data_IF_286084753956
#
_entry.id   IF_286084753956
#
_cell.length_a   1.000
_cell.length_b   1.000
_cell.length_c   1.000
_cell.angle_alpha   90.00
_cell.angle_beta   90.00
_cell.angle_gamma   90.00
#
_symmetry.space_group_name_H-M   'P 1'
#
loop_
_entity.id
_entity.type
_entity.pdbx_description
1 polymer ?
#
# COMPACT_ATOMS: atom_id res chain seq x y z
N UNK A 1 -10.32 -55.17 -20.65
CA UNK A 1 -9.83 -54.09 -21.34
C UNK A 1 -9.86 -53.01 -20.56
N UNK A 2 -9.25 -52.90 -19.78
CA UNK A 2 -9.17 -51.70 -19.17
C UNK A 2 -8.77 -49.90 -19.79
N UNK A 3 -9.69 -49.33 -20.17
CA UNK A 3 -9.64 -48.25 -20.52
C UNK A 3 -9.07 -46.99 -19.84
N UNK A 4 -7.92 -46.92 -19.68
CA UNK A 4 -7.58 -45.44 -18.75
C UNK A 4 -7.57 -44.12 -19.42
N UNK A 5 -8.35 -43.38 -19.38
CA UNK A 5 -8.34 -42.26 -19.82
C UNK A 5 -7.06 -42.00 -19.95
N UNK A 6 -6.45 -41.27 -20.37
CA UNK A 6 -5.32 -40.25 -20.77
C UNK A 6 -5.61 -39.20 -20.14
N UNK A 7 -5.22 -38.79 -18.72
CA UNK A 7 -5.12 -37.19 -18.38
C UNK A 7 -3.53 -36.72 -19.14
N UNK A 8 -3.70 -36.24 -19.69
CA UNK A 8 -2.47 -35.20 -20.16
C UNK A 8 -3.26 -33.72 -21.13
N UNK A 9 -3.73 -33.22 -20.85
CA UNK A 9 -3.78 -31.37 -21.11
C UNK A 9 -3.45 -30.86 -20.40
N UNK A 10 -2.41 -30.87 -19.68
CA UNK A 10 -1.77 -30.70 -18.48
C UNK A 10 -1.34 -28.61 -19.16
N UNK A 11 -2.15 -27.97 -18.82
CA UNK A 11 -1.48 -26.44 -19.13
C UNK A 11 -0.63 -26.36 -18.11
N UNK A 12 0.72 -25.75 -18.57
CA UNK A 12 2.15 -25.19 -17.62
C UNK A 12 1.81 -23.65 -17.90
N UNK A 13 1.14 -23.14 -16.72
CA UNK A 13 1.05 -21.56 -16.34
C UNK A 13 2.91 -21.94 -15.68
N UNK A 14 3.72 -20.75 -17.01
CA UNK A 14 4.18 -20.05 -16.80
C UNK A 14 4.28 -18.62 -15.63
N UNK A 15 5.16 -18.23 -14.71
CA UNK A 15 4.85 -17.45 -14.00
C UNK A 15 5.52 -16.36 -14.92
N UNK A 16 4.48 -15.19 -14.94
CA UNK A 16 4.90 -14.28 -16.22
C UNK A 16 5.50 -12.55 -14.46
N UNK A 17 6.44 -12.60 -14.25
CA UNK A 17 7.10 -11.95 -13.46
C UNK A 17 7.66 -10.98 -13.91
N UNK A 18 6.70 -9.90 -14.74
CA UNK A 18 7.16 -8.41 -15.16
C UNK A 18 7.53 -7.45 -13.76
N UNK A 19 9.36 -7.83 -13.78
CA UNK A 19 9.65 -6.91 -12.62
C UNK A 19 9.55 -5.08 -13.03
N UNK A 20 9.52 -4.48 -12.74
CA UNK A 20 8.97 -2.85 -13.17
C UNK A 20 10.31 -2.47 -11.92
N UNK A 21 10.94 -1.77 -12.36
CA UNK A 21 12.11 -1.11 -11.34
C UNK A 21 11.27 0.98 -11.46
N UNK A 22 11.02 1.44 -10.74
CA UNK A 22 10.81 3.17 -10.19
C UNK A 22 11.69 3.68 -9.80
N UNK A 23 12.23 4.69 -10.74
CA UNK A 23 12.73 5.57 -9.34
C UNK A 23 12.60 7.01 -9.27
N UNK A 24 13.11 6.23 -7.81
CA UNK A 24 12.18 7.32 -6.52
C UNK A 24 13.30 8.29 -5.90
N UNK A 25 12.80 9.67 -6.13
CA UNK A 25 13.87 10.25 -5.45
C UNK A 25 13.50 10.45 -3.89
N UNK A 26 14.76 11.14 -3.21
CA UNK A 26 14.32 11.33 -1.78
C UNK A 26 13.43 11.91 -1.35
N UNK A 27 12.69 12.76 -1.62
CA UNK A 27 11.66 13.84 -1.44
C UNK A 27 10.15 13.14 -1.54
N UNK A 28 10.24 12.18 -2.11
CA UNK A 28 8.75 11.06 -1.94
C UNK A 28 8.72 10.12 -1.07
N UNK A 29 9.97 10.19 -0.37
CA UNK A 29 10.05 8.81 0.74
C UNK A 29 10.00 9.25 2.06
N UNK A 30 9.14 8.87 2.90
CA UNK A 30 7.93 8.97 3.70
C UNK A 30 8.28 8.36 4.96
N UNK A 31 9.12 8.75 6.20
CA UNK A 31 9.79 8.18 7.29
C UNK A 31 8.92 8.23 8.28
N UNK A 32 8.80 6.89 9.04
CA UNK A 32 7.87 6.61 9.69
C UNK A 32 9.36 5.95 11.02
N UNK A 33 9.47 7.03 11.78
CA UNK A 33 10.71 6.98 12.77
C UNK A 33 10.55 5.43 13.80
N UNK A 34 9.04 5.33 14.04
CA UNK A 34 8.61 4.47 15.10
C UNK A 34 8.22 2.85 13.80
N UNK A 35 8.00 3.34 12.59
CA UNK A 35 7.53 2.51 11.98
C UNK A 35 5.93 2.28 11.69
N UNK A 36 5.31 0.89 11.15
CA UNK A 36 3.81 1.15 11.82
C UNK A 36 3.91 0.23 12.94
N UNK A 37 2.48 0.07 13.28
CA UNK A 37 1.84 -0.86 14.77
C UNK A 37 1.98 -2.13 13.49
N UNK A 38 2.78 -3.49 14.20
CA UNK A 38 2.92 -4.84 13.40
C UNK A 38 4.43 -4.89 12.22
N UNK A 39 4.39 -3.53 12.17
CA UNK A 39 5.83 -3.53 11.07
C UNK A 39 6.30 -2.64 11.42
N UNK A 40 7.16 -2.84 12.85
CA UNK A 40 8.36 -1.63 13.63
C UNK A 40 9.26 -1.68 12.71
N UNK A 41 9.85 -2.79 11.95
CA UNK A 41 10.86 -2.75 11.10
C UNK A 41 11.16 -2.04 10.29
N UNK A 42 9.69 -1.50 9.42
CA UNK A 42 9.70 -0.67 8.83
C UNK A 42 9.70 0.56 8.18
N UNK A 43 10.50 1.63 7.76
CA UNK A 43 10.16 2.83 8.26
C UNK A 43 10.10 3.52 7.10
N UNK A 44 10.28 3.45 5.78
CA UNK A 44 10.31 4.37 4.88
C UNK A 44 9.65 3.84 3.84
N UNK A 45 8.68 4.18 3.61
CA UNK A 45 7.64 4.17 2.20
C UNK A 45 7.07 4.95 1.36
N UNK A 46 6.81 4.76 0.32
CA UNK A 46 6.76 5.14 -0.82
C UNK A 46 4.98 5.04 -1.71
N UNK A 47 4.48 5.84 -1.52
CA UNK A 47 3.24 6.07 -2.08
C UNK A 47 2.91 5.92 -3.53
N UNK A 48 2.20 5.08 -4.05
CA UNK A 48 2.03 5.00 -5.47
C UNK A 48 0.89 4.81 -5.93
N UNK A 49 0.07 6.03 -7.23
CA UNK A 49 -0.73 6.07 -7.44
C UNK A 49 -0.77 5.64 -8.99
N UNK A 50 -1.89 4.99 -9.66
CA UNK A 50 -2.29 4.80 -11.24
C UNK A 50 -3.66 5.23 -11.01
N UNK A 51 -3.69 5.63 -12.86
CA UNK A 51 -5.31 5.69 -13.13
C UNK A 51 -5.74 4.19 -13.34
N UNK A 52 -4.85 3.35 -13.40
CA UNK A 52 -5.23 1.84 -13.91
C UNK A 52 -5.87 1.37 -12.03
N UNK A 53 -4.99 1.84 -11.52
CA UNK A 53 -5.44 0.96 -9.96
C UNK A 53 -6.22 1.77 -9.25
N UNK A 54 -6.64 3.27 -9.46
CA UNK A 54 -7.69 4.23 -8.86
C UNK A 54 -8.48 3.63 -8.56
N UNK A 55 -9.25 3.43 -6.77
CA UNK A 55 -8.90 4.41 -6.07
C UNK A 55 -7.95 3.94 -5.35
N UNK A 56 -7.34 3.34 -5.53
CA UNK A 56 -6.41 2.75 -4.38
C UNK A 56 -4.93 3.27 -4.64
N UNK A 57 -4.14 3.57 -3.11
CA UNK A 57 -2.99 3.93 -3.42
C UNK A 57 -2.25 3.21 -2.97
N UNK A 58 -0.95 2.34 -3.04
CA UNK A 58 -0.11 1.87 -2.84
C UNK A 58 1.04 2.25 -1.97
N UNK A 59 0.64 2.00 -0.58
CA UNK A 59 1.73 2.64 0.23
C UNK A 59 2.92 1.30 0.33
N UNK A 60 4.05 1.12 -0.59
CA UNK A 60 5.29 0.36 -0.40
C UNK A 60 6.52 0.65 0.80
N UNK A 61 6.82 -0.40 1.01
CA UNK A 61 7.96 -0.51 1.91
C UNK A 61 9.46 -0.36 1.19
N UNK A 62 10.12 0.20 1.60
CA UNK A 62 11.90 0.52 0.85
C UNK A 62 12.51 -0.64 1.03
N UNK A 63 12.53 -1.24 2.83
CA UNK A 63 13.21 -2.51 3.13
C UNK A 63 12.67 -3.65 1.80
N UNK A 64 13.79 -4.83 2.84
CA UNK A 64 13.49 -5.76 1.45
C UNK A 64 12.66 -6.88 2.34
N UNK A 65 11.40 -6.99 1.77
CA UNK A 65 10.26 -8.05 2.12
C UNK A 65 9.17 -7.87 1.07
N UNK A 66 9.27 -7.18 -0.04
CA UNK A 66 8.30 -6.94 -0.70
C UNK A 66 6.99 -6.79 -0.20
N UNK A 67 6.63 -5.75 0.92
CA UNK A 67 5.81 -5.46 2.40
C UNK A 67 5.19 -3.99 1.23
N UNK A 68 4.13 -4.24 0.87
CA UNK A 68 3.11 -3.19 0.23
C UNK A 68 1.27 -2.89 1.15
N UNK A 69 1.07 -1.68 1.14
CA UNK A 69 -0.16 -1.95 1.71
C UNK A 69 -0.96 -1.31 0.55
N UNK A 70 -2.31 -1.73 0.37
CA UNK A 70 -3.41 -1.32 -0.57
C UNK A 70 -4.10 -0.13 0.78
N UNK A 71 -4.03 0.94 0.15
CA UNK A 71 -4.89 1.95 0.76
C UNK A 71 -6.46 2.96 -0.10
N UNK A 72 -6.84 3.34 0.19
CA UNK A 72 -7.63 3.82 -0.30
C UNK A 72 -8.16 5.54 0.71
N UNK A 73 -9.09 6.07 0.25
CA UNK A 73 -9.39 7.45 0.54
C UNK A 73 -10.88 6.93 1.35
N UNK A 74 -10.76 6.90 2.33
CA UNK A 74 -12.17 6.53 3.34
C UNK A 74 -13.33 7.57 3.16
N UNK A 75 -13.05 8.21 2.75
CA UNK A 75 -14.18 9.62 2.27
C UNK A 75 -14.72 8.37 1.13
N UNK A 76 -14.41 7.79 0.13
CA UNK A 76 -15.07 7.44 -1.01
C UNK A 76 -15.68 6.02 -0.49
N UNK A 77 -15.63 5.24 0.71
CA UNK A 77 -16.39 4.26 1.27
C UNK A 77 -17.50 5.06 2.20
N UNK A 78 -17.11 5.68 3.58
CA UNK A 78 -17.97 6.07 3.94
C UNK A 78 -17.26 7.88 4.09
N UNK A 79 -18.85 8.65 3.44
CA UNK A 79 -18.13 10.24 3.46
C UNK A 79 -18.82 10.95 4.86
N UNK A 80 -19.11 10.36 5.88
CA UNK A 80 -18.99 10.82 7.03
C UNK A 80 -17.96 10.37 8.00
N UNK A 81 -17.01 9.71 8.07
CA UNK A 81 -15.77 9.46 8.19
C UNK A 81 -15.55 10.31 9.18
N UNK A 82 -15.19 10.40 10.41
CA UNK A 82 -14.50 11.23 11.30
C UNK A 82 -13.34 11.25 12.52
N UNK A 83 -12.29 10.83 11.84
CA UNK A 83 -11.13 10.52 12.83
C UNK A 83 -11.20 11.42 13.77
N UNK A 84 -10.91 11.01 15.09
CA UNK A 84 -10.76 12.33 16.26
C UNK A 84 -8.90 11.77 16.37
N UNK A 85 -8.35 12.86 16.13
CA UNK A 85 -6.79 13.15 16.02
C UNK A 85 -6.66 13.67 17.54
N UNK A 86 -6.29 13.16 18.41
CA UNK A 86 -5.52 13.60 19.58
C UNK A 86 -4.41 15.17 19.48
N UNK A 87 -4.52 15.98 20.55
CA UNK A 87 -3.68 16.68 20.45
C UNK A 87 -2.21 16.25 20.28
N UNK A 88 -1.68 15.03 21.25
CA UNK A 88 -0.54 14.40 21.22
C UNK A 88 -0.14 14.07 19.14
N UNK A 89 -1.23 13.95 18.84
CA UNK A 89 -0.93 13.41 17.44
C UNK A 89 -0.60 14.59 16.24
N UNK A 90 -1.62 15.77 16.56
CA UNK A 90 -1.55 17.33 15.92
C UNK A 90 -0.49 17.31 15.88
N UNK A 91 0.51 17.23 17.19
CA UNK A 91 1.28 18.20 17.76
C UNK A 91 2.57 17.31 16.92
N UNK A 92 2.64 15.91 16.52
CA UNK A 92 3.60 15.28 15.76
C UNK A 92 3.57 15.58 14.64
N UNK A 93 2.45 15.44 13.89
CA UNK A 93 2.21 15.69 12.53
C UNK A 93 2.25 17.37 12.32
N UNK A 94 2.53 17.93 13.37
CA UNK A 94 2.44 19.25 12.62
C UNK A 94 1.22 20.11 12.21
N UNK A 95 -0.23 19.37 12.72
CA UNK A 95 -1.03 19.79 11.91
C UNK A 95 -1.44 21.16 11.97
N UNK A 96 -1.59 22.62 11.06
CA UNK A 96 -1.55 23.81 10.98
C UNK A 96 -3.16 23.79 10.61
N UNK A 97 -3.52 23.39 9.60
CA UNK A 97 -4.66 23.40 8.74
C UNK A 97 -4.76 21.58 8.71
N UNK A 98 -6.15 21.44 8.13
CA UNK A 98 -7.03 20.44 7.97
C UNK A 98 -6.65 19.61 6.31
N UNK A 99 -6.32 21.23 5.17
CA UNK A 99 -6.38 20.76 4.41
C UNK A 99 -4.52 20.05 3.54
N UNK A 100 -3.65 20.23 4.63
CA UNK A 100 -2.70 19.57 4.82
C UNK A 100 -2.04 18.47 4.83
N UNK A 101 -3.49 17.38 5.06
CA UNK A 101 -3.33 16.14 5.85
C UNK A 101 -4.02 15.35 4.64
N UNK A 102 -3.10 14.05 4.07
CA UNK A 102 -3.73 13.32 3.28
C UNK A 102 -4.44 12.12 4.59
N UNK A 103 -5.27 11.67 4.40
CA UNK A 103 -5.97 10.74 5.09
C UNK A 103 -6.43 9.08 4.28
N UNK A 104 -5.23 8.08 4.87
CA UNK A 104 -5.47 6.91 3.83
C UNK A 104 -6.12 6.11 5.17
N UNK A 105 -6.83 4.71 4.65
CA UNK A 105 -7.34 3.85 5.03
C UNK A 105 -6.96 2.47 4.38
N UNK A 106 -6.02 1.66 5.28
CA UNK A 106 -5.46 0.42 4.66
C UNK A 106 -6.81 -0.71 4.73
N UNK A 107 -6.60 -1.57 3.19
CA UNK A 107 -8.06 -2.65 2.87
C UNK A 107 -7.93 -3.95 3.38
#
# INVERSE_FOLDING_TARGET
MNKNPAMNDAMIIKPYTRLVSLTIRPEHVFHFPQGLPAFEDFKNYVFTISPETSPFVFMQALEPAGLSFVCVDPFLVHPQYAPRIGPADQDVLRLTRPDTLMLLSIV
#
